data_IF_063024738873
#
_entry.id   IF_063024738873
#
_cell.length_a   1.000
_cell.length_b   1.000
_cell.length_c   1.000
_cell.angle_alpha   90.00
_cell.angle_beta   90.00
_cell.angle_gamma   90.00
#
_symmetry.space_group_name_H-M   'P 1'
#
loop_
_entity.id
_entity.type
_entity.pdbx_description
1 polymer ?
#
# COMPACT_ATOMS: atom_id res chain seq x y z
N UNK A 1 -21.58 7.77 -13.57
CA UNK A 1 -22.33 6.81 -13.35
C UNK A 1 -23.53 6.54 -13.99
N UNK A 2 -23.47 4.94 -14.46
CA UNK A 2 -24.22 4.44 -15.49
C UNK A 2 -25.01 3.14 -14.24
N UNK A 3 -25.85 2.45 -14.85
CA UNK A 3 -26.59 1.43 -14.35
C UNK A 3 -25.72 -0.15 -13.85
N UNK A 4 -24.38 0.27 -14.32
CA UNK A 4 -23.42 -0.88 -14.23
C UNK A 4 -21.93 -0.57 -13.26
N UNK A 5 -22.18 -0.82 -12.18
CA UNK A 5 -20.86 -0.29 -11.21
C UNK A 5 -19.79 -0.77 -11.65
N UNK A 6 -18.52 0.04 -12.02
CA UNK A 6 -17.39 -0.48 -12.51
C UNK A 6 -16.08 -0.60 -11.96
N UNK A 7 -16.16 0.27 -10.87
CA UNK A 7 -15.05 0.23 -9.17
C UNK A 7 -15.40 1.00 -8.62
N UNK A 8 -15.75 0.69 -7.20
CA UNK A 8 -15.80 1.15 -5.91
C UNK A 8 -14.91 1.22 -5.05
N UNK A 9 -14.96 1.78 -3.51
CA UNK A 9 -14.09 2.02 -3.03
C UNK A 9 -14.12 1.27 -1.56
N UNK A 10 -13.19 0.88 -0.66
CA UNK A 10 -13.71 0.71 0.81
C UNK A 10 -12.55 0.80 1.40
N UNK A 11 -12.70 0.65 2.88
CA UNK A 11 -11.23 1.22 3.50
C UNK A 11 -10.67 -0.14 4.60
N UNK A 12 -9.69 -0.54 4.39
CA UNK A 12 -9.13 -1.66 5.24
C UNK A 12 -7.78 -1.35 5.69
N UNK A 13 -7.21 -1.93 7.17
CA UNK A 13 -5.89 -1.78 7.94
C UNK A 13 -5.31 -3.18 7.10
N UNK A 14 -4.49 -2.74 6.20
CA UNK A 14 -3.67 -4.19 5.49
C UNK A 14 -2.48 -4.55 6.80
N UNK A 15 -2.75 -6.27 6.66
CA UNK A 15 -1.88 -7.16 7.48
C UNK A 15 -0.53 -7.09 6.68
N UNK A 16 0.25 -6.65 7.95
CA UNK A 16 1.69 -5.96 7.53
C UNK A 16 2.87 -6.86 8.53
N UNK A 17 3.98 -7.52 7.70
CA UNK A 17 4.92 -8.18 8.52
C UNK A 17 6.26 -7.49 7.96
N UNK A 18 6.85 -7.15 8.74
CA UNK A 18 8.30 -7.34 8.23
C UNK A 18 8.95 -8.08 7.97
N UNK A 19 9.61 -8.49 6.80
CA UNK A 19 10.03 -9.50 6.75
C UNK A 19 11.75 -10.40 7.23
N UNK A 20 12.39 -9.50 7.66
CA UNK A 20 13.88 -9.01 8.45
C UNK A 20 14.26 -9.29 7.36
N UNK A 21 13.42 -8.43 5.93
CA UNK A 21 14.64 -8.48 4.51
C UNK A 21 14.89 -6.60 4.14
N UNK A 22 16.09 -6.62 4.25
CA UNK A 22 16.47 -5.10 4.22
C UNK A 22 18.05 -4.92 3.49
N UNK A 23 17.88 -3.69 2.75
CA UNK A 23 19.09 -2.90 2.45
C UNK A 23 19.86 -1.52 3.03
N UNK A 24 20.79 -1.31 3.74
CA UNK A 24 21.27 -0.62 4.10
C UNK A 24 22.37 -0.02 3.26
N UNK A 25 22.34 1.24 2.81
CA UNK A 25 23.87 1.78 2.15
C UNK A 25 24.00 3.59 3.04
N UNK A 26 24.85 3.02 3.28
CA UNK A 26 25.48 4.34 3.81
C UNK A 26 26.48 5.48 2.93
N UNK A 27 26.46 6.32 2.61
CA UNK A 27 27.45 6.88 1.72
C UNK A 27 28.19 7.90 2.76
N UNK A 28 29.61 7.94 2.58
CA UNK A 28 30.41 8.32 3.39
C UNK A 28 31.29 9.30 2.16
N UNK A 29 32.00 10.30 3.23
CA UNK A 29 32.80 11.29 2.78
C UNK A 29 33.75 10.64 1.48
N UNK A 30 34.07 9.10 1.79
CA UNK A 30 34.95 8.33 1.40
C UNK A 30 34.43 8.04 0.15
N UNK A 31 34.12 7.81 -0.94
CA UNK A 31 33.16 7.46 -1.96
C UNK A 31 33.27 5.81 -2.31
N UNK A 32 34.76 5.79 -2.22
CA UNK A 32 35.28 4.03 -2.04
C UNK A 32 34.95 3.25 -0.86
N UNK A 33 34.51 3.68 -0.04
CA UNK A 33 34.48 3.09 1.59
C UNK A 33 32.75 3.16 1.77
N UNK A 34 31.93 2.65 1.15
CA UNK A 34 30.38 2.90 1.74
C UNK A 34 30.56 1.86 2.93
N UNK A 35 29.30 1.65 3.47
CA UNK A 35 28.83 1.02 4.21
C UNK A 35 27.47 0.74 4.31
N UNK A 36 27.80 -1.14 4.15
CA UNK A 36 26.43 -1.69 3.18
C UNK A 36 26.07 -2.65 3.97
N UNK A 37 24.93 -2.58 4.40
CA UNK A 37 24.69 -3.92 5.58
C UNK A 37 23.21 -4.22 5.00
N UNK A 38 22.77 -5.33 5.30
CA UNK A 38 21.92 -6.07 4.19
C UNK A 38 21.76 -7.74 4.46
N UNK A 39 20.85 -7.89 4.37
CA UNK A 39 19.97 -9.81 4.72
C UNK A 39 20.02 -10.81 3.57
N UNK A 40 20.08 -9.30 2.40
CA UNK A 40 20.04 -10.48 0.84
C UNK A 40 20.90 -11.34 0.70
N UNK A 41 20.88 -12.53 0.16
CA UNK A 41 21.65 -13.71 -0.03
C UNK A 41 22.45 -13.04 -1.17
N UNK A 42 21.82 -12.93 -2.07
CA UNK A 42 22.60 -12.38 -3.81
C UNK A 42 23.83 -11.40 -3.60
N UNK A 43 23.57 -10.69 -2.19
CA UNK A 43 24.77 -9.12 -1.91
C UNK A 43 25.64 -10.03 -0.98
N UNK A 44 25.13 -10.64 0.04
CA UNK A 44 26.28 -11.10 1.42
C UNK A 44 27.60 -11.07 1.20
N UNK A 45 28.10 -12.17 0.46
CA UNK A 45 29.18 -12.83 0.06
C UNK A 45 30.16 -11.51 -0.89
N UNK A 46 29.70 -10.34 -1.43
CA UNK A 46 30.42 -9.51 -2.00
C UNK A 46 30.16 -7.83 -1.48
N UNK A 47 29.34 -7.76 -0.27
CA UNK A 47 29.36 -7.05 0.98
C UNK A 47 30.14 -6.85 2.44
N UNK A 48 30.58 -8.18 2.65
CA UNK A 48 31.01 -8.78 3.43
C UNK A 48 32.41 -7.48 4.39
N UNK A 49 32.61 -7.02 3.43
CA UNK A 49 33.90 -6.23 3.44
C UNK A 49 33.57 -4.68 4.13
N UNK A 50 32.32 -4.57 3.34
CA UNK A 50 31.42 -2.88 3.34
C UNK A 50 30.37 -3.21 4.62
N UNK A 51 30.18 -4.62 5.24
CA UNK A 51 28.98 -4.51 6.33
C UNK A 51 29.85 -4.22 7.41
N UNK A 52 29.26 -3.11 8.02
CA UNK A 52 29.91 -2.23 9.63
C UNK A 52 28.57 -1.83 10.38
N UNK A 53 27.55 -2.74 10.28
CA UNK A 53 26.70 -2.89 11.00
C UNK A 53 26.41 -3.81 11.71
N UNK A 54 27.04 -4.13 13.04
CA UNK A 54 26.69 -5.06 14.24
C UNK A 54 25.32 -5.34 14.71
N UNK A 55 25.01 -3.73 15.11
CA UNK A 55 23.30 -3.99 15.55
C UNK A 55 22.30 -3.80 14.78
N UNK A 56 21.89 -4.78 15.17
CA UNK A 56 20.02 -4.31 14.10
C UNK A 56 19.05 -4.56 14.90
N UNK A 57 17.96 -3.72 15.78
CA UNK A 57 17.28 -3.96 16.35
C UNK A 57 15.71 -3.58 15.71
N UNK A 58 14.55 -4.73 16.16
CA UNK A 58 13.69 -4.59 15.28
C UNK A 58 12.53 -4.65 15.84
N UNK A 59 11.39 -4.00 16.00
CA UNK A 59 10.16 -4.41 17.02
C UNK A 59 8.86 -3.79 16.08
N UNK A 60 8.09 -4.53 15.79
CA UNK A 60 6.47 -4.19 15.81
C UNK A 60 5.83 -3.93 16.93
N UNK A 61 4.86 -3.14 16.78
CA UNK A 61 4.03 -3.01 17.67
C UNK A 61 2.16 -2.63 17.32
N UNK A 62 1.47 -3.28 17.47
CA UNK A 62 -0.01 -3.41 17.83
C UNK A 62 -0.35 -2.57 18.74
N UNK A 63 -0.52 -1.11 18.22
CA UNK A 63 -0.85 -0.09 19.47
C UNK A 63 -2.32 -0.25 19.67
N UNK A 64 -3.19 -0.39 19.03
CA UNK A 64 -4.42 -0.71 19.11
C UNK A 64 -5.20 -1.97 19.94
N UNK A 65 -4.37 -2.87 19.58
CA UNK A 65 -4.55 -4.44 20.36
C UNK A 65 -5.57 -4.91 19.19
N UNK A 66 -5.68 -4.89 18.22
CA UNK A 66 -7.02 -5.27 17.12
C UNK A 66 -6.35 -6.75 16.30
N UNK A 67 -4.71 -7.13 17.08
CA UNK A 67 -4.22 -8.28 16.58
C UNK A 67 -3.43 -7.74 14.46
N UNK A 68 -3.21 -6.83 14.43
CA UNK A 68 -2.46 -6.16 13.32
C UNK A 68 -1.65 -5.44 13.68
N UNK A 69 -0.31 -5.32 13.29
CA UNK A 69 0.61 -4.46 13.58
C UNK A 69 0.30 -2.84 13.15
N UNK A 70 0.29 -2.18 13.39
CA UNK A 70 0.67 -0.60 13.61
C UNK A 70 1.60 0.22 13.01
N UNK A 71 2.87 -0.27 14.01
CA UNK A 71 4.22 0.19 13.29
C UNK A 71 5.26 -0.82 13.41
N UNK A 72 6.30 -0.17 12.44
CA UNK A 72 7.80 -1.05 12.65
C UNK A 72 8.39 0.09 13.10
N UNK A 73 9.34 -0.08 14.59
CA UNK A 73 10.20 0.30 14.66
C UNK A 73 11.99 -0.04 14.18
N UNK A 74 12.44 0.22 13.88
CA UNK A 74 13.91 -0.19 12.66
C UNK A 74 14.79 0.55 13.34
N UNK A 75 16.17 -0.17 13.77
CA UNK A 75 16.99 0.74 14.25
C UNK A 75 18.29 -0.15 13.84
N UNK A 76 19.51 0.99 12.98
CA UNK A 76 20.38 0.35 12.74
C UNK A 76 21.98 0.84 13.29
N UNK A 77 22.85 0.43 13.98
CA UNK A 77 24.38 0.93 13.90
C UNK A 77 25.50 0.83 13.44
N UNK A 78 25.82 1.89 12.60
CA UNK A 78 27.04 1.60 11.87
C UNK A 78 28.25 2.27 12.24
N UNK A 79 29.15 1.32 12.80
CA UNK A 79 30.33 1.86 13.35
C UNK A 79 31.59 2.11 12.42
N UNK A 80 32.02 3.26 12.88
CA UNK A 80 33.21 3.55 11.18
C UNK A 80 34.09 4.62 12.31
N UNK A 81 35.13 4.53 11.46
CA UNK A 81 36.31 5.51 12.29
C UNK A 81 36.01 7.09 12.34
N UNK A 82 36.41 7.76 13.55
CA UNK A 82 36.13 8.94 14.23
C UNK A 82 35.79 10.48 12.85
N UNK A 83 37.12 10.11 11.92
CA UNK A 83 37.29 10.98 10.30
C UNK A 83 36.36 10.64 9.48
N UNK A 84 35.47 10.03 9.46
CA UNK A 84 34.64 9.35 8.54
C UNK A 84 33.16 10.19 8.39
N UNK A 85 32.57 10.40 7.80
CA UNK A 85 31.49 11.55 8.27
C UNK A 85 29.99 10.33 7.35
N UNK A 86 28.97 10.71 7.63
CA UNK A 86 28.14 9.86 6.89
C UNK A 86 26.92 10.69 6.06
N UNK A 87 27.24 10.88 4.98
CA UNK A 87 26.53 12.03 3.91
C UNK A 87 25.05 12.08 3.02
N UNK A 88 25.09 10.22 3.00
CA UNK A 88 23.99 9.76 2.48
C UNK A 88 23.17 8.56 3.28
N UNK A 89 21.95 8.27 3.65
CA UNK A 89 21.44 6.84 3.61
C UNK A 89 20.27 6.45 2.78
N UNK A 90 20.64 4.99 2.27
CA UNK A 90 19.59 4.66 1.21
C UNK A 90 18.97 3.49 2.69
N UNK A 91 17.40 3.66 2.34
CA UNK A 91 17.01 2.92 3.22
C UNK A 91 16.01 1.81 2.57
N UNK A 92 16.21 0.22 2.21
CA UNK A 92 14.84 -0.50 1.80
C UNK A 92 14.77 -1.50 2.69
N UNK A 93 13.37 -1.81 2.39
CA UNK A 93 12.36 -2.83 3.60
C UNK A 93 11.99 -3.34 2.97
N UNK A 94 12.25 -4.73 2.96
CA UNK A 94 10.61 -5.46 2.84
C UNK A 94 9.64 -6.10 3.53
N UNK A 95 8.60 -6.40 3.04
CA UNK A 95 7.40 -6.11 3.63
C UNK A 95 6.36 -7.53 2.96
N UNK A 96 6.21 -8.24 3.57
CA UNK A 96 4.54 -9.45 3.84
C UNK A 96 3.09 -8.15 3.81
N UNK A 97 2.91 -8.28 2.96
CA UNK A 97 1.72 -7.25 2.85
C UNK A 97 0.41 -7.88 2.65
N UNK A 98 -0.84 -7.99 3.26
CA UNK A 98 -1.79 -8.50 2.93
C UNK A 98 -3.15 -7.92 2.95
N UNK A 99 -4.06 -7.59 2.32
CA UNK A 99 -5.87 -7.55 2.44
C UNK A 99 -6.29 -8.54 2.53
N UNK A 100 -7.82 -8.87 2.68
CA UNK A 100 -8.80 -9.93 3.40
C UNK A 100 -10.13 -9.36 2.67
N UNK A 101 -10.84 -8.16 3.06
CA UNK A 101 -11.75 -7.65 3.24
C UNK A 101 -12.33 -7.63 2.33
N UNK A 102 -12.44 -6.86 1.06
CA UNK A 102 -13.26 -7.25 -0.15
C UNK A 102 -13.01 -7.77 -1.52
N UNK A 103 -11.31 -7.76 -1.19
CA UNK A 103 -10.22 -7.98 -2.28
C UNK A 103 -9.32 -9.03 -1.15
N UNK A 104 -8.73 -10.07 -1.60
CA UNK A 104 -7.67 -11.15 -1.02
C UNK A 104 -6.36 -10.62 -2.20
N UNK A 105 -5.41 -10.12 -1.28
CA UNK A 105 -4.29 -9.35 -2.28
C UNK A 105 -3.03 -10.10 -0.94
N UNK A 106 -2.24 -10.17 -1.85
CA UNK A 106 -0.98 -10.92 -0.66
C UNK A 106 0.32 -10.56 -1.72
N UNK A 107 1.42 -9.94 -1.43
CA UNK A 107 2.14 -9.69 -2.02
C UNK A 107 3.60 -9.31 -1.26
N UNK A 108 4.85 -9.35 -1.83
CA UNK A 108 5.96 -8.70 -1.10
C UNK A 108 6.32 -7.53 -1.44
N UNK A 109 6.57 -6.32 -1.04
CA UNK A 109 6.48 -4.84 -1.33
C UNK A 109 7.05 -4.74 -0.50
N UNK A 110 7.86 -2.97 -0.77
CA UNK A 110 8.92 -2.39 -0.99
C UNK A 110 8.63 -0.97 0.28
N UNK A 111 9.10 -1.07 0.99
CA UNK A 111 9.56 0.59 1.74
C UNK A 111 10.90 0.98 1.13
N UNK A 112 11.07 1.98 0.71
CA UNK A 112 12.12 2.79 -0.19
C UNK A 112 12.41 4.18 0.52
N UNK A 113 13.82 4.56 0.31
CA UNK A 113 13.98 5.74 0.94
C UNK A 113 15.66 6.15 0.79
N UNK A 114 15.67 6.95 0.24
CA UNK A 114 16.83 7.88 0.44
C UNK A 114 16.91 9.50 0.76
N UNK A 115 17.56 9.38 1.56
CA UNK A 115 17.88 10.84 2.39
C UNK A 115 19.22 11.24 2.15
N UNK A 116 19.85 12.48 2.32
CA UNK A 116 21.34 13.01 1.46
C UNK A 116 21.37 14.41 2.89
N UNK A 117 22.57 14.41 3.80
CA UNK A 117 23.00 15.39 4.31
C UNK A 117 24.34 16.24 3.59
N UNK A 118 24.45 17.73 3.52
CA UNK A 118 25.59 18.01 3.20
C UNK A 118 26.54 18.25 4.61
N UNK A 119 26.30 18.20 5.51
CA UNK A 119 27.21 18.07 6.24
C UNK A 119 27.88 17.05 7.04
N UNK A 120 27.26 16.22 7.00
CA UNK A 120 27.43 15.10 7.84
C UNK A 120 26.37 14.47 9.28
N UNK A 121 25.84 13.25 9.17
CA UNK A 121 24.84 13.09 10.34
C UNK A 121 25.79 12.50 11.43
N UNK A 122 25.25 12.04 12.66
CA UNK A 122 25.55 11.25 13.80
C UNK A 122 24.58 9.91 13.99
N UNK A 123 23.20 10.30 13.93
CA UNK A 123 22.48 9.68 13.75
C UNK A 123 21.14 10.57 12.73
N UNK A 124 20.45 9.50 12.05
CA UNK A 124 18.70 10.04 10.89
C UNK A 124 17.74 9.31 11.48
N UNK A 125 16.92 10.13 12.03
CA UNK A 125 15.44 9.61 12.65
C UNK A 125 14.56 10.08 11.04
N UNK A 126 13.84 8.97 10.77
CA UNK A 126 13.08 8.73 9.69
C UNK A 126 11.52 7.74 10.27
N UNK A 127 10.80 9.12 10.10
CA UNK A 127 8.95 8.72 10.30
C UNK A 127 8.65 8.60 9.06
N UNK A 128 7.96 7.49 8.96
CA UNK A 128 7.26 7.34 7.18
C UNK A 128 5.82 6.37 7.70
N UNK A 129 5.46 6.68 6.76
CA UNK A 129 4.19 5.65 6.40
C UNK A 129 4.33 4.24 5.28
N UNK A 130 3.86 3.37 5.59
CA UNK A 130 3.89 2.66 4.63
C UNK A 130 2.76 2.08 3.15
N UNK A 131 2.38 3.11 2.46
CA UNK A 131 1.68 3.32 1.87
C UNK A 131 0.88 2.46 0.61
N UNK A 132 -0.08 1.66 -0.11
CA UNK A 132 -0.32 1.28 -0.81
C UNK A 132 -1.06 2.35 -2.13
N UNK A 133 0.00 1.87 -3.08
CA UNK A 133 -0.05 2.54 -4.20
C UNK A 133 -0.89 1.78 -5.45
N UNK A 134 -2.17 2.26 -6.09
CA UNK A 134 -2.67 1.20 -7.19
C UNK A 134 -2.77 2.13 -8.23
N UNK A 135 -2.06 1.28 -9.44
CA UNK A 135 -2.90 1.72 -10.80
C UNK A 135 -3.91 1.52 -11.37
N UNK A 136 -3.84 0.01 -10.91
CA UNK A 136 -5.39 -0.69 -11.22
C UNK A 136 -6.43 -0.97 -10.43
N UNK A 137 -7.44 -1.04 -10.35
CA UNK A 137 -8.45 -1.88 -9.48
C UNK A 137 -8.19 -2.88 -9.03
N UNK A 138 -8.47 -3.48 -7.78
CA UNK A 138 -8.06 -4.62 -7.92
C UNK A 138 -9.18 -5.74 -8.14
N UNK A 139 -9.52 -6.93 -8.22
CA UNK A 139 -10.32 -7.49 -8.60
C UNK A 139 -11.44 -8.38 -6.84
N UNK A 140 -12.25 -7.86 -7.09
CA UNK A 140 -13.31 -8.37 -5.62
C UNK A 140 -13.30 -10.11 -5.69
N UNK A 141 -12.62 -10.74 -7.03
CA UNK A 141 -12.58 -12.15 -6.64
C UNK A 141 -11.37 -13.01 -6.90
N UNK A 142 -11.37 -14.24 -6.29
CA UNK A 142 -9.68 -14.80 -6.23
C UNK A 142 -9.51 -13.96 -4.92
N UNK A 143 -7.82 -15.09 -4.75
CA UNK A 143 -7.19 -14.80 -4.34
C UNK A 143 -6.16 -14.05 -5.47
N UNK A 144 -5.40 -12.92 -5.29
CA UNK A 144 -4.14 -12.07 -6.09
C UNK A 144 -2.81 -12.41 -5.40
N UNK A 145 -2.26 -13.39 -5.79
CA UNK A 145 -1.09 -13.87 -5.01
C UNK A 145 0.32 -13.50 -5.88
N UNK A 146 -0.30 -12.35 -7.29
CA UNK A 146 0.89 -12.23 -8.66
C UNK A 146 2.21 -11.61 -7.77
N UNK A 147 1.82 -11.02 -7.20
CA UNK A 147 3.50 -10.27 -6.56
C UNK A 147 3.83 -11.25 -5.34
N UNK A 148 3.45 -11.99 -4.73
CA UNK A 148 3.71 -12.83 -3.36
C UNK A 148 5.19 -13.80 -4.18
N UNK A 149 6.29 -13.31 -4.52
CA UNK A 149 7.16 -13.75 -4.39
C UNK A 149 8.41 -12.54 -4.34
N UNK A 150 9.73 -13.27 -4.16
CA UNK A 150 10.51 -12.26 -3.90
C UNK A 150 10.97 -11.43 -4.80
N UNK A 151 10.90 -9.78 -4.32
CA UNK A 151 11.44 -8.47 -5.41
C UNK A 151 12.94 -8.60 -5.45
N UNK A 152 13.80 -9.43 -4.95
CA UNK A 152 15.14 -9.41 -4.82
C UNK A 152 15.46 -10.57 -5.51
N UNK A 153 15.12 -10.85 -6.57
CA UNK A 153 15.60 -12.53 -6.92
C UNK A 153 16.49 -12.41 -8.18
N UNK A 154 17.34 -13.56 -8.02
CA UNK A 154 17.82 -14.27 -9.15
C UNK A 154 19.50 -13.89 -8.48
N UNK A 155 20.52 -14.29 -8.96
CA UNK A 155 22.00 -14.32 -8.43
C UNK A 155 23.14 -13.07 -8.19
N UNK A 156 22.78 -12.05 -8.98
CA UNK A 156 23.12 -10.68 -9.45
C UNK A 156 21.61 -9.47 -8.73
N UNK A 157 22.09 -9.23 -7.64
CA UNK A 157 21.38 -7.78 -7.00
C UNK A 157 22.12 -6.25 -7.71
N UNK A 158 20.62 -5.80 -8.33
CA UNK A 158 21.11 -3.99 -9.05
C UNK A 158 19.97 -3.51 -8.25
N UNK A 159 20.22 -2.75 -7.26
CA UNK A 159 19.19 -1.40 -6.84
C UNK A 159 18.28 -1.23 -7.98
N UNK A 160 18.59 -0.11 -8.62
CA UNK A 160 17.84 0.29 -9.80
C UNK A 160 17.03 -0.40 -10.40
N UNK A 161 17.27 -1.79 -11.02
CA UNK A 161 17.04 -2.71 -11.85
C UNK A 161 15.82 -3.72 -11.02
N UNK A 162 16.12 -3.88 -9.58
CA UNK A 162 14.51 -4.12 -9.07
C UNK A 162 13.35 -2.98 -8.38
N UNK A 163 14.46 -1.65 -8.27
CA UNK A 163 13.31 -0.56 -8.10
C UNK A 163 12.42 -0.24 -9.53
N UNK A 164 13.30 -0.17 -10.66
CA UNK A 164 12.62 -0.17 -11.52
C UNK A 164 11.51 -1.44 -12.02
N UNK A 165 11.46 -2.57 -11.81
CA UNK A 165 10.86 -3.61 -12.15
C UNK A 165 9.50 -3.55 -10.84
N UNK A 166 10.11 -3.23 -10.03
CA UNK A 166 9.05 -2.97 -8.55
C UNK A 166 7.88 -1.42 -9.34
N UNK A 167 8.69 -1.01 -9.70
CA UNK A 167 7.68 0.40 -10.43
C UNK A 167 6.55 0.29 -10.85
N UNK A 168 7.31 -0.80 -11.96
CA UNK A 168 6.32 -0.87 -13.06
C UNK A 168 4.96 -2.09 -12.76
N UNK A 169 5.11 -2.58 -11.72
CA UNK A 169 3.80 -3.55 -11.19
C UNK A 169 2.64 -2.37 -10.50
N UNK A 170 1.79 -3.40 -11.13
CA UNK A 170 0.15 -2.48 -11.01
C UNK A 170 -0.28 -2.23 -9.72
N UNK A 171 0.30 -2.55 -8.87
CA UNK A 171 -0.13 -2.42 -7.05
C UNK A 171 1.23 -2.75 -6.60
N UNK A 172 1.87 -1.27 -5.78
CA UNK A 172 3.19 -1.35 -4.85
C UNK A 172 2.80 -1.03 -3.63
N UNK A 173 3.43 -0.74 -2.64
CA UNK A 173 3.85 0.03 -1.60
C UNK A 173 4.95 0.82 -2.11
N UNK A 174 5.04 2.21 -1.01
CA UNK A 174 6.04 3.21 -0.86
C UNK A 174 6.03 3.99 0.45
N UNK A 175 6.86 4.49 0.79
CA UNK A 175 6.65 5.51 2.04
C UNK A 175 6.86 6.74 1.50
N UNK A 176 5.55 7.48 2.60
CA UNK A 176 4.77 8.42 2.04
C UNK A 176 4.48 9.26 3.75
N UNK A 177 4.04 10.54 3.35
CA UNK A 177 4.47 11.31 4.75
C UNK A 177 5.86 11.41 5.75
N UNK A 178 6.85 11.47 4.91
CA UNK A 178 8.19 11.08 5.27
C UNK A 178 8.78 12.18 5.72
N UNK A 179 9.31 12.41 7.24
CA UNK A 179 10.19 13.00 7.78
C UNK A 179 11.40 12.54 8.66
N UNK A 180 12.16 13.38 7.59
CA UNK A 180 13.94 13.07 8.02
C UNK A 180 14.52 14.03 8.99
N UNK A 181 14.91 13.62 10.00
CA UNK A 181 16.09 14.47 11.03
C UNK A 181 17.47 14.11 11.02
N UNK A 182 18.11 15.18 10.80
CA UNK A 182 19.66 14.51 11.02
C UNK A 182 20.29 15.15 12.49
N UNK A 183 20.70 14.87 13.00
CA UNK A 183 21.49 14.83 14.39
C UNK A 183 22.90 15.18 13.85
N UNK A 184 23.54 16.21 14.62
CA UNK A 184 24.89 16.58 14.06
C UNK A 184 26.03 16.52 14.84
N UNK A 185 27.26 16.26 14.59
CA UNK A 185 28.35 15.88 15.82
C UNK A 185 28.02 14.67 16.40
N UNK A 186 28.75 13.60 15.67
CA UNK A 186 29.49 12.68 16.16
C UNK A 186 30.25 12.41 17.60
N UNK A 187 30.31 12.27 18.44
CA UNK A 187 31.62 12.00 19.64
C UNK A 187 32.30 10.95 19.23
N UNK A 188 33.81 11.03 19.36
CA UNK A 188 34.64 10.23 19.14
C UNK A 188 34.25 8.49 19.65
N UNK A 189 34.21 7.55 18.91
CA UNK A 189 34.13 6.27 18.97
C UNK A 189 32.66 5.95 19.24
N UNK A 190 31.71 6.20 18.88
CA UNK A 190 30.14 6.54 18.48
C UNK A 190 29.90 5.90 17.15
N UNK A 191 29.19 4.64 17.34
CA UNK A 191 28.28 4.25 15.96
C UNK A 191 26.91 5.56 15.63
N UNK A 192 27.40 5.48 14.18
CA UNK A 192 26.22 6.34 13.48
C UNK A 192 24.65 5.47 13.69
N UNK A 193 23.70 6.41 14.03
CA UNK A 193 22.29 5.40 14.43
C UNK A 193 21.62 5.95 13.05
N UNK A 194 20.87 5.36 12.05
CA UNK A 194 19.59 4.95 11.71
C UNK A 194 18.47 4.13 12.23
N UNK A 195 17.31 5.20 12.47
CA UNK A 195 16.38 5.10 13.54
C UNK A 195 14.86 5.00 12.12
N UNK A 196 14.60 4.06 11.75
CA UNK A 196 13.25 4.79 11.36
C UNK A 196 12.14 3.70 11.79
N UNK A 197 10.75 5.00 11.94
CA UNK A 197 9.53 4.35 12.67
C UNK A 197 8.50 4.24 11.20
N UNK A 198 8.13 3.11 11.01
CA UNK A 198 7.56 3.36 9.79
C UNK A 198 5.78 2.76 10.06
N UNK A 199 4.81 3.28 10.04
CA UNK A 199 3.71 3.01 10.52
C UNK A 199 2.75 2.61 9.09
N UNK A 200 1.91 1.66 9.79
CA UNK A 200 1.09 0.94 8.82
C UNK A 200 -0.57 1.69 8.96
N UNK A 201 -0.81 2.65 8.32
CA UNK A 201 -1.91 3.06 8.22
C UNK A 201 -3.23 2.45 7.71
N UNK A 202 -4.33 2.66 7.70
CA UNK A 202 -5.63 2.49 7.33
C UNK A 202 -5.88 2.70 5.77
N UNK A 203 -6.19 2.11 4.81
CA UNK A 203 -5.81 2.71 3.42
C UNK A 203 -7.33 2.51 2.61
N UNK A 204 -7.37 3.21 2.12
CA UNK A 204 -8.72 3.52 0.75
C UNK A 204 -8.37 2.60 -0.34
N UNK A 205 -9.10 1.24 -0.38
CA UNK A 205 -8.66 0.38 -1.81
C UNK A 205 -9.70 0.70 -2.79
N UNK A 206 -9.23 0.65 -3.99
CA UNK A 206 -9.90 0.49 -5.15
C UNK A 206 -9.86 -0.64 -5.74
N UNK A 207 -11.25 -1.46 -5.67
CA UNK A 207 -11.57 -2.11 -6.35
C UNK A 207 -12.82 -2.92 -7.47
N UNK A 208 -12.99 -3.54 -8.14
CA UNK A 208 -13.73 -3.95 -8.91
C UNK A 208 -14.69 -4.92 -8.57
N UNK A 209 -15.97 -4.47 -8.39
CA UNK A 209 -16.87 -5.31 -7.69
C UNK A 209 -17.81 -6.95 -8.80
N UNK A 210 -17.99 -7.27 -7.63
CA UNK A 210 -17.91 -8.74 -8.40
C UNK A 210 -19.69 -8.94 -8.54
N UNK A 211 -19.96 -9.56 -9.20
CA UNK A 211 -21.45 -9.78 -9.96
C UNK A 211 -22.60 -9.51 -9.16
N UNK A 212 -22.77 -10.04 -7.95
CA UNK A 212 -23.85 -10.21 -7.12
C UNK A 212 -23.91 -8.39 -6.29
N UNK A 213 -22.76 -7.75 -6.05
CA UNK A 213 -22.70 -6.47 -5.96
C UNK A 213 -23.59 -5.36 -7.15
N UNK A 214 -23.15 -6.16 -8.18
CA UNK A 214 -23.45 -4.93 -9.41
C UNK A 214 -24.88 -5.39 -9.73
N UNK A 215 -25.71 -6.91 -9.40
CA UNK A 215 -26.85 -7.16 -9.73
C UNK A 215 -27.37 -5.90 -8.39
N UNK A 216 -27.13 -6.16 -7.40
CA UNK A 216 -27.89 -5.35 -5.78
C UNK A 216 -27.76 -3.88 -6.52
N UNK A 217 -27.17 -3.11 -6.61
CA UNK A 217 -26.99 -2.22 -7.17
C UNK A 217 -28.04 -1.75 -8.84
N UNK A 218 -27.96 -2.39 -9.73
CA UNK A 218 -28.69 -2.05 -10.98
C UNK A 218 -30.36 -2.47 -10.41
N UNK A 219 -30.90 -3.31 -9.61
CA UNK A 219 -31.58 -3.30 -9.04
C UNK A 219 -32.45 -2.52 -8.56
N UNK A 220 -31.13 -1.75 -7.48
CA UNK A 220 -31.78 -0.28 -6.79
C UNK A 220 -32.34 0.31 -7.74
N UNK A 221 -31.58 0.81 -8.76
CA UNK A 221 -31.65 1.74 -10.02
C UNK A 221 -32.72 1.52 -10.27
N UNK A 222 -33.02 0.17 -10.75
CA UNK A 222 -34.44 0.01 -11.82
C UNK A 222 -35.19 0.39 -11.09
N UNK A 223 -35.56 -0.34 -9.56
CA UNK A 223 -36.76 0.24 -8.94
C UNK A 223 -37.24 1.45 -8.71
N UNK A 224 -35.88 2.34 -8.71
CA UNK A 224 -36.31 4.01 -8.42
C UNK A 224 -36.49 4.33 -9.43
N UNK A 225 -36.42 3.67 -11.23
CA UNK A 225 -37.16 4.22 -12.14
C UNK A 225 -38.95 3.84 -12.46
N UNK A 226 -38.63 2.31 -12.40
CA UNK A 226 -39.91 1.65 -12.52
C UNK A 226 -41.42 1.91 -11.64
N UNK A 227 -41.04 2.26 -10.14
CA UNK A 227 -42.26 2.84 -9.51
C UNK A 227 -42.65 3.78 -10.18
N UNK A 228 -41.97 4.96 -10.47
CA UNK A 228 -43.08 6.07 -10.82
C UNK A 228 -43.53 5.83 -12.05
N UNK A 229 -42.76 4.97 -12.90
CA UNK A 229 -43.17 4.75 -14.34
C UNK A 229 -44.90 4.66 -14.63
N UNK A 230 -44.68 3.46 -13.33
CA UNK A 230 -45.89 2.36 -12.95
C UNK A 230 -47.25 3.29 -12.56
N UNK A 231 -46.71 4.60 -11.40
CA UNK A 231 -47.82 5.58 -11.10
C UNK A 231 -47.99 6.29 -11.91
N UNK A 232 -47.25 6.34 -13.12
CA UNK A 232 -47.37 7.76 -13.75
C UNK A 232 -48.72 7.64 -15.15
N UNK A 233 -48.13 5.87 -15.27
CA UNK A 233 -48.92 4.94 -16.58
C UNK A 233 -50.27 4.75 -16.10
N UNK A 234 -50.64 4.38 -14.80
CA UNK A 234 -51.69 4.26 -14.29
C UNK A 234 -52.57 5.59 -14.41
N UNK A 235 -51.82 6.71 -13.93
CA UNK A 235 -52.44 8.10 -13.89
C UNK A 235 -53.14 8.52 -14.98
N UNK A 236 -52.25 8.03 -16.19
CA UNK A 236 -52.22 8.53 -17.31
C UNK A 236 -53.65 7.42 -17.81
N UNK A 237 -53.08 6.16 -17.49
CA UNK A 237 -54.73 5.01 -18.20
C UNK A 237 -55.63 6.01 -17.66
N UNK A 238 -56.11 6.57 -16.01
CA UNK A 238 -57.21 6.60 -15.67
C UNK A 238 -57.91 7.94 -16.16
N UNK A 239 -56.74 8.88 -16.81
CA UNK A 239 -57.54 10.02 -17.56
C UNK A 239 -57.69 9.76 -18.77
N UNK A 240 -56.79 9.01 -19.74
CA UNK A 240 -57.19 8.68 -20.65
C UNK A 240 -58.69 7.63 -21.10
N UNK A 241 -58.99 6.78 -19.89
CA UNK A 241 -60.25 6.15 -19.86
C UNK A 241 -61.64 7.06 -19.05
N UNK A 242 -61.22 7.75 -18.43
CA UNK A 242 -62.04 8.80 -17.93
C UNK A 242 -62.42 9.49 -18.92
N UNK A 243 -61.26 10.08 -19.41
CA UNK A 243 -61.71 11.36 -20.79
C UNK A 243 -62.54 10.88 -22.10
N UNK A 244 -62.56 9.23 -22.07
CA UNK A 244 -62.80 9.06 -23.53
C UNK A 244 -62.25 9.36 -24.80
N UNK A 245 -60.89 9.50 -24.39
CA UNK A 245 -60.12 10.12 -25.35
C UNK A 245 -59.88 8.74 -26.30
N UNK A 246 -60.09 7.79 -25.94
CA UNK A 246 -59.88 5.85 -26.92
C UNK A 246 -61.63 5.05 -26.45
N UNK A 247 -62.17 4.75 -27.54
CA UNK A 247 -62.97 3.61 -27.53
C UNK A 247 -63.19 2.72 -26.58
N UNK A 248 -64.04 3.15 -25.73
CA UNK A 248 -63.76 2.12 -24.11
C UNK A 248 -65.35 1.84 -23.88
N UNK A 249 -65.55 0.76 -23.66
CA UNK A 249 -67.09 0.25 -23.47
C UNK A 249 -66.70 -0.21 -21.55
N UNK A 250 -67.87 0.20 -21.42
CA UNK A 250 -67.86 0.04 -19.56
C UNK A 250 -68.65 -1.08 -19.41
N UNK A 251 -68.33 -1.74 -19.24
CA UNK A 251 -69.63 -3.07 -19.02
C UNK A 251 -69.98 -2.97 -17.13
N UNK A 252 -71.26 -2.54 -16.78
CA UNK A 252 -71.68 -2.17 -15.45
C UNK A 252 -71.36 -4.14 -15.02
N UNK A 253 -70.66 -3.75 -13.87
CA UNK A 253 -70.84 -5.12 -12.73
C UNK A 253 -72.39 -6.23 -12.80
N UNK A 254 -72.07 -7.15 -13.15
CA UNK A 254 -73.56 -8.10 -13.15
C UNK A 254 -74.28 -7.50 -11.59
N UNK A 255 -75.42 -7.59 -11.69
CA UNK A 255 -76.34 -7.46 -10.59
C UNK A 255 -76.57 -8.25 -10.20
N UNK A 256 -76.52 -9.22 -8.89
CA UNK A 256 -76.96 -10.11 -8.24
C UNK A 256 -78.27 -10.25 -8.16
#
# INVERSE_FOLDING_TARGET
SGLWLKTDTYREQPDVHFKYEYLILLETDRIEQPIICTTFPSLERSVKKFNKCPFIKVREEDVNRDGRNDLLHFEAQAVLPSSEIIQGATLMLLFDYKLYSHTWLEMESIGYLNAMTPMGGAQLNIFAELRLHQKQALMSRGRDARYNISVVQGMKFHLPTVLEKYATRNVTTHFQNVYTTWTRGRAQGQPFILRAVIQYPEEIILYAPGFWHIIKFAWLQYFSVLVPFILLGRKLKQFILGNSLVHSIKEPPWKK
#
